data_IF_939078905922
#
_entry.id   IF_939078905922
#
_cell.length_a   1.000
_cell.length_b   1.000
_cell.length_c   1.000
_cell.angle_alpha   90.00
_cell.angle_beta   90.00
_cell.angle_gamma   90.00
#
_symmetry.space_group_name_H-M   'P 1'
#
loop_
_entity.id
_entity.type
_entity.pdbx_description
1 polymer ?
#
# COMPACT_ATOMS: atom_id res chain seq x y z
N UNK A 1 -11.30 -5.17 16.22
CA UNK A 1 -11.78 -3.89 15.28
C UNK A 1 -12.60 -3.55 15.55
N UNK A 2 -13.23 -1.87 16.13
CA UNK A 2 -14.69 -2.05 15.58
C UNK A 2 -15.39 -2.07 14.77
N UNK A 3 -17.20 -2.32 14.76
CA UNK A 3 -17.96 -2.74 14.32
C UNK A 3 -18.18 -2.17 12.33
N UNK A 4 -17.88 -2.73 11.27
CA UNK A 4 -17.99 -2.08 10.06
C UNK A 4 -18.67 -0.89 10.16
N UNK A 5 -18.47 0.31 9.98
CA UNK A 5 -19.45 1.62 9.52
C UNK A 5 -19.75 1.34 7.87
N UNK A 6 -21.42 1.59 7.90
CA UNK A 6 -21.66 1.98 6.50
C UNK A 6 -21.45 2.48 5.58
N UNK A 7 -20.94 2.04 4.31
CA UNK A 7 -20.40 2.81 3.69
C UNK A 7 -18.60 2.65 3.24
N UNK A 8 -18.37 1.98 4.34
CA UNK A 8 -16.86 1.53 4.10
C UNK A 8 -16.88 0.24 3.72
N UNK A 9 -15.94 0.24 3.00
CA UNK A 9 -14.61 -1.34 2.80
C UNK A 9 -14.28 -1.78 3.89
N UNK A 10 -14.19 -3.48 4.33
CA UNK A 10 -13.73 -3.48 5.22
C UNK A 10 -11.68 -3.44 5.96
N UNK A 11 -11.22 -3.63 4.56
CA UNK A 11 -9.86 -3.34 4.48
C UNK A 11 -9.62 -2.16 5.08
N UNK A 12 -10.29 -1.16 4.41
CA UNK A 12 -10.12 0.59 4.63
C UNK A 12 -10.27 0.62 5.97
N UNK A 13 -11.94 0.65 6.06
CA UNK A 13 -12.29 0.50 7.36
C UNK A 13 -11.03 0.01 8.79
N UNK A 14 -10.59 -1.03 8.26
CA UNK A 14 -10.26 -1.72 9.51
C UNK A 14 -8.29 -0.65 9.51
N UNK A 15 -7.94 0.12 8.61
CA UNK A 15 -6.50 0.39 7.94
C UNK A 15 -6.94 1.83 8.80
N UNK A 16 -8.28 3.04 8.47
CA UNK A 16 -8.96 3.81 8.90
C UNK A 16 -8.75 3.59 10.49
N UNK A 17 -9.37 2.79 11.26
CA UNK A 17 -9.63 2.36 12.49
C UNK A 17 -8.55 2.28 13.45
N UNK A 18 -7.20 1.47 12.98
CA UNK A 18 -5.91 1.66 13.36
C UNK A 18 -4.99 3.08 12.85
N UNK A 19 -5.22 3.80 11.75
CA UNK A 19 -4.69 5.26 12.42
C UNK A 19 -5.76 5.88 13.38
N UNK A 20 -6.85 6.07 12.97
CA UNK A 20 -7.31 6.58 14.22
C UNK A 20 -6.91 6.47 16.08
N UNK A 21 -6.70 5.63 16.14
CA UNK A 21 -6.42 4.83 17.23
C UNK A 21 -4.83 5.36 17.74
N UNK A 22 -4.22 5.52 16.27
CA UNK A 22 -2.74 5.84 16.57
C UNK A 22 -2.56 7.42 16.83
N UNK A 23 -3.62 8.16 15.97
CA UNK A 23 -3.90 9.42 15.96
C UNK A 23 -4.45 10.05 17.94
N UNK A 24 -5.52 9.12 18.33
CA UNK A 24 -6.11 9.29 19.44
C UNK A 24 -4.44 9.50 20.73
N UNK A 25 -3.66 8.84 20.28
CA UNK A 25 -3.11 8.48 21.19
C UNK A 25 -1.78 9.83 21.05
N UNK A 26 -1.94 11.13 20.07
CA UNK A 26 -0.97 11.98 20.15
C UNK A 26 0.06 11.64 19.32
N UNK A 27 0.49 10.61 18.68
CA UNK A 27 1.33 10.04 18.02
C UNK A 27 1.00 10.89 16.62
N UNK A 28 2.23 11.33 16.38
CA UNK A 28 2.02 12.07 14.91
C UNK A 28 3.70 11.70 13.33
N UNK A 29 3.19 9.91 13.21
CA UNK A 29 4.22 9.60 12.24
C UNK A 29 4.66 10.56 11.40
N UNK A 30 5.64 10.29 10.42
CA UNK A 30 6.24 10.83 9.47
C UNK A 30 5.83 9.99 7.95
N UNK A 31 5.65 8.67 8.14
CA UNK A 31 5.06 7.44 7.37
C UNK A 31 3.90 6.61 8.30
N UNK A 32 3.01 6.10 7.24
CA UNK A 32 2.00 5.41 7.24
C UNK A 32 2.85 4.18 6.86
N UNK A 33 3.15 2.66 7.58
CA UNK A 33 3.00 1.59 6.61
C UNK A 33 1.57 0.82 6.84
N UNK A 34 1.61 0.15 5.81
CA UNK A 34 0.08 -0.28 5.43
C UNK A 34 0.50 -1.90 4.81
N UNK A 35 0.20 -2.84 5.20
CA UNK A 35 0.83 -3.97 5.07
C UNK A 35 -0.07 -4.84 5.34
N UNK A 36 -0.50 -6.17 4.27
CA UNK A 36 -1.48 -7.17 4.60
C UNK A 36 -0.78 -7.83 5.28
N UNK A 37 -1.94 -9.08 6.28
CA UNK A 37 -1.69 -9.65 8.00
C UNK A 37 -1.26 -11.11 7.14
N UNK A 38 -1.28 -11.34 6.23
CA UNK A 38 0.10 -12.86 5.58
C UNK A 38 1.13 -12.28 4.98
N UNK A 39 1.89 -11.06 4.61
CA UNK A 39 2.60 -10.17 4.78
C UNK A 39 4.07 -10.95 5.72
N UNK A 40 5.19 -11.65 5.18
CA UNK A 40 5.77 -11.15 6.20
C UNK A 40 7.14 -10.39 5.98
N UNK A 41 7.64 -9.73 7.11
CA UNK A 41 8.88 -8.59 6.80
C UNK A 41 9.48 -9.75 7.19
N UNK A 42 10.95 -9.36 6.85
CA UNK A 42 12.07 -8.93 7.43
C UNK A 42 12.52 -7.99 8.25
N UNK A 43 13.38 -7.78 9.40
CA UNK A 43 13.80 -7.24 10.24
C UNK A 43 13.93 -5.30 10.18
N UNK A 44 14.69 -5.42 8.83
CA UNK A 44 14.88 -4.36 7.96
C UNK A 44 14.38 -3.79 7.20
N UNK A 45 13.10 -4.35 6.90
CA UNK A 45 12.19 -3.65 5.43
C UNK A 45 11.68 -2.38 6.03
N UNK A 46 11.19 -1.86 7.03
CA UNK A 46 10.75 -0.56 7.37
C UNK A 46 12.13 0.11 7.26
N UNK A 47 12.94 -0.26 7.64
CA UNK A 47 14.13 1.26 7.96
C UNK A 47 14.85 0.56 5.69
N UNK A 48 14.47 -0.08 4.98
CA UNK A 48 14.69 0.25 3.79
C UNK A 48 13.83 0.77 2.95
N UNK A 49 12.37 0.56 3.45
CA UNK A 49 11.21 1.59 2.92
C UNK A 49 11.70 3.03 3.06
N UNK A 50 11.82 3.20 3.98
CA UNK A 50 12.34 4.71 4.54
C UNK A 50 13.49 5.02 3.81
N UNK A 51 14.33 4.22 4.11
CA UNK A 51 15.91 4.81 3.05
C UNK A 51 15.53 4.63 1.69
N UNK A 52 14.57 4.28 0.95
CA UNK A 52 14.08 4.10 -0.52
C UNK A 52 13.36 5.60 -0.39
N UNK A 53 12.30 6.10 0.48
CA UNK A 53 11.46 7.11 0.04
C UNK A 53 12.40 8.61 0.11
N UNK A 54 12.76 8.75 1.39
CA UNK A 54 14.19 9.84 1.60
C UNK A 54 14.94 10.16 0.21
N UNK A 55 15.76 8.88 0.17
CA UNK A 55 17.05 9.03 -1.20
C UNK A 55 16.46 9.12 -2.66
N UNK A 56 15.18 9.01 -2.26
CA UNK A 56 15.02 8.78 -3.96
C UNK A 56 13.36 10.52 -3.79
N UNK A 57 13.30 10.74 -2.73
CA UNK A 57 12.13 12.45 -2.57
C UNK A 57 11.04 11.46 -3.30
N UNK A 58 10.18 10.46 -2.37
CA UNK A 58 9.39 9.49 -3.03
C UNK A 58 8.39 10.08 -1.91
N UNK A 59 7.31 10.38 -1.91
CA UNK A 59 5.63 10.26 -1.22
C UNK A 59 5.30 8.95 -0.86
N UNK A 60 5.81 8.18 -1.91
CA UNK A 60 5.16 6.65 -1.65
C UNK A 60 6.08 5.79 -2.33
N UNK A 61 6.21 4.76 -1.14
CA UNK A 61 7.17 3.23 -1.82
C UNK A 61 5.95 2.27 -1.37
N UNK A 62 5.63 1.24 -2.69
CA UNK A 62 4.84 0.43 -2.67
C UNK A 62 5.75 -1.01 -3.60
N UNK A 63 5.66 -2.20 -2.67
CA UNK A 63 6.30 -3.11 -3.62
C UNK A 63 5.81 -4.22 -3.74
N UNK A 64 6.23 -5.06 -4.82
CA UNK A 64 5.50 -5.98 -4.88
C UNK A 64 5.93 -6.68 -3.99
N UNK A 65 5.05 -7.81 -3.15
CA UNK A 65 5.50 -8.80 -2.75
C UNK A 65 5.21 -10.37 -3.28
N UNK A 66 6.80 -10.92 -2.68
CA UNK A 66 7.17 -12.42 -3.56
C UNK A 66 5.62 -13.19 -2.79
N UNK A 67 4.94 -13.66 -3.98
CA UNK A 67 4.07 -14.93 -3.54
C UNK A 67 4.65 -16.12 -3.37
N UNK A 68 3.32 -16.43 -2.12
CA UNK A 68 4.68 -18.31 -1.35
C UNK A 68 3.82 -19.34 -3.03
N UNK A 69 4.88 -19.85 -2.96
CA UNK A 69 4.22 -20.89 -4.10
C UNK A 69 5.35 -21.99 -3.95
N UNK A 70 4.35 -22.67 -3.51
CA UNK A 70 4.90 -24.07 -2.91
C UNK A 70 4.86 -25.60 -4.33
N UNK A 71 4.04 -25.26 -5.18
CA UNK A 71 3.37 -26.23 -6.18
C UNK A 71 4.46 -25.91 -7.10
N UNK A 72 5.14 -26.97 -8.09
CA UNK A 72 5.38 -26.58 -9.94
C UNK A 72 4.28 -25.86 -10.08
N UNK A 73 3.19 -26.21 -10.16
CA UNK A 73 1.79 -25.17 -11.00
C UNK A 73 2.07 -23.73 -10.85
N UNK A 74 1.99 -23.50 -9.29
CA UNK A 74 2.27 -22.09 -8.33
C UNK A 74 3.30 -21.88 -9.27
N UNK A 75 4.61 -22.48 -9.17
CA UNK A 75 5.62 -21.13 -9.77
C UNK A 75 5.44 -21.22 -11.29
N UNK A 76 4.90 -21.61 -11.99
CA UNK A 76 4.88 -21.41 -13.37
C UNK A 76 3.37 -20.29 -13.63
N UNK A 77 2.52 -20.40 -12.72
CA UNK A 77 1.45 -19.69 -13.43
C UNK A 77 0.92 -18.63 -12.64
N UNK A 78 1.70 -18.31 -10.99
CA UNK A 78 1.30 -17.14 -10.09
C UNK A 78 1.96 -16.43 -10.36
N UNK A 79 3.91 -16.14 -10.84
CA UNK A 79 4.26 -15.23 -11.75
C UNK A 79 4.18 -14.65 -12.66
N UNK A 80 2.91 -14.82 -13.57
CA UNK A 80 2.41 -14.37 -14.44
C UNK A 80 1.51 -13.40 -14.48
N UNK A 81 0.81 -13.19 -13.08
CA UNK A 81 -0.03 -12.17 -12.50
C UNK A 81 1.05 -10.96 -12.18
N UNK A 82 2.05 -11.11 -11.79
CA UNK A 82 2.92 -9.33 -11.43
C UNK A 82 2.67 -9.38 -13.21
N UNK A 83 3.33 -9.93 -13.85
CA UNK A 83 3.35 -9.22 -15.67
C UNK A 83 2.46 -8.90 -15.98
N UNK A 84 1.12 -9.48 -15.91
CA UNK A 84 -0.26 -9.18 -16.13
C UNK A 84 -0.51 -7.65 -15.62
N UNK A 85 -0.16 -7.39 -14.35
CA UNK A 85 -0.36 -6.01 -13.85
C UNK A 85 0.27 -5.04 -14.10
N UNK A 86 1.86 -5.42 -14.48
CA UNK A 86 2.91 -4.35 -15.13
C UNK A 86 1.93 -3.94 -16.39
N UNK A 87 1.35 -4.54 -17.18
CA UNK A 87 0.78 -4.72 -18.29
C UNK A 87 -0.07 -3.65 -18.21
N UNK A 88 -0.92 -3.77 -17.16
CA UNK A 88 -2.07 -2.66 -17.15
C UNK A 88 -1.66 -1.34 -16.34
N UNK A 89 -0.41 -1.65 -15.13
CA UNK A 89 -0.43 -0.36 -14.71
C UNK A 89 1.31 -0.70 -14.76
N UNK A 90 2.32 -0.11 -15.78
CA UNK A 90 3.47 -0.03 -15.96
C UNK A 90 4.16 0.56 -15.01
N UNK A 91 4.80 -0.41 -14.26
CA UNK A 91 5.82 0.54 -13.16
C UNK A 91 6.73 2.04 -13.60
N UNK A 92 7.51 1.71 -14.75
CA UNK A 92 8.09 2.54 -15.40
C UNK A 92 7.37 4.10 -16.10
N UNK A 93 6.05 3.84 -15.79
CA UNK A 93 4.91 5.13 -16.34
C UNK A 93 4.51 5.94 -15.03
N UNK A 94 4.20 5.02 -13.86
CA UNK A 94 3.88 4.76 -12.53
C UNK A 94 4.18 5.54 -11.79
N UNK A 95 5.96 5.41 -12.04
CA UNK A 95 7.06 6.25 -11.42
C UNK A 95 7.32 7.51 -11.97
N UNK A 96 6.47 7.63 -13.26
CA UNK A 96 6.46 9.20 -13.64
C UNK A 96 5.41 10.18 -13.15
N UNK A 97 6.35 11.36 -12.38
CA UNK A 97 5.73 12.26 -12.08
C UNK A 97 4.21 13.43 -12.85
N UNK A 98 4.92 13.17 -14.15
CA UNK A 98 4.13 13.78 -15.12
C UNK A 98 2.85 12.97 -15.63
N UNK A 99 2.93 11.47 -15.36
CA UNK A 99 1.87 10.79 -15.66
C UNK A 99 0.90 10.60 -14.88
N UNK A 100 -0.36 10.64 -15.22
CA UNK A 100 -1.76 10.45 -14.57
C UNK A 100 -1.92 9.38 -13.87
N UNK A 101 -0.97 8.44 -14.42
CA UNK A 101 -1.36 7.18 -14.46
C UNK A 101 -0.83 6.82 -12.81
N UNK A 102 -1.38 6.05 -12.11
CA UNK A 102 -1.31 5.79 -10.35
C UNK A 102 -1.59 4.74 -10.23
N UNK A 103 -0.65 4.08 -9.39
CA UNK A 103 -0.48 2.73 -9.05
C UNK A 103 0.28 2.17 -7.65
N UNK A 104 -0.79 1.25 -7.31
CA UNK A 104 0.69 0.41 -6.10
C UNK A 104 -0.01 -0.87 -5.98
N UNK A 105 1.66 -1.79 -5.09
CA UNK A 105 1.19 -3.12 -4.38
C UNK A 105 0.59 -3.04 -3.57
N UNK A 106 -0.80 -3.86 -2.92
CA UNK A 106 -1.04 -3.41 -1.53
C UNK A 106 -0.73 -3.49 -0.92
N UNK A 107 0.21 -5.12 -0.54
CA UNK A 107 0.64 -6.04 0.07
C UNK A 107 1.77 -5.44 1.02
N UNK A 108 2.25 -4.33 0.32
CA UNK A 108 3.24 -3.15 1.30
C UNK A 108 3.73 -2.51 0.71
N UNK A 109 3.10 -1.20 1.44
CA UNK A 109 3.24 0.34 0.79
C UNK A 109 3.71 1.13 2.16
N UNK A 110 4.31 1.99 2.20
CA UNK A 110 4.96 3.52 2.89
C UNK A 110 4.39 4.41 2.37
N UNK A 111 3.50 5.44 3.15
CA UNK A 111 3.07 6.60 2.54
C UNK A 111 3.45 7.93 2.95
N UNK A 112 3.74 9.20 3.54
CA UNK A 112 4.20 9.98 3.84
C UNK A 112 2.75 10.13 4.45
N UNK A 113 3.00 10.94 5.34
CA UNK A 113 2.07 10.89 6.33
C UNK A 113 1.01 12.85 5.91
N UNK A 114 2.18 13.76 5.19
CA UNK A 114 1.62 14.80 4.98
C UNK A 114 0.61 14.70 3.21
N UNK A 115 1.32 13.46 2.58
CA UNK A 115 0.94 13.53 1.57
C UNK A 115 -0.49 12.60 1.48
N UNK A 116 -0.80 11.21 2.45
CA UNK A 116 -1.68 10.85 2.48
C UNK A 116 -2.82 11.87 3.05
N UNK A 117 -2.82 12.70 3.82
CA UNK A 117 -3.50 13.95 4.69
C UNK A 117 -4.07 15.17 3.35
N UNK A 118 -3.04 15.31 2.44
CA UNK A 118 -3.30 16.25 1.65
C UNK A 118 -4.59 15.85 -0.06
N UNK A 119 -4.17 14.29 0.17
CA UNK A 119 -5.23 13.49 -0.93
C UNK A 119 -6.32 13.35 -0.23
N UNK A 120 -6.58 13.62 0.85
CA UNK A 120 -7.94 13.73 1.74
C UNK A 120 -8.23 12.27 2.28
N UNK A 121 -6.77 11.61 2.72
CA UNK A 121 -6.84 10.58 3.56
C UNK A 121 -7.25 9.19 3.27
N UNK A 122 -7.84 8.04 3.72
CA UNK A 122 -8.31 6.78 3.42
C UNK A 122 -9.75 6.82 3.26
N UNK A 123 -9.93 8.40 4.33
CA UNK A 123 -11.99 8.42 3.53
C UNK A 123 -12.22 8.71 2.25
N UNK A 124 -11.62 9.27 1.60
CA UNK A 124 -11.90 9.04 0.33
C UNK A 124 -12.21 7.82 -0.47
N UNK A 125 -11.31 7.09 0.10
CA UNK A 125 -11.72 5.98 -0.71
C UNK A 125 -12.19 4.60 -0.12
N UNK A 126 -13.24 5.15 1.01
CA UNK A 126 -13.61 4.39 2.02
C UNK A 126 -14.73 3.15 1.47
N UNK A 127 -15.24 3.49 0.14
CA UNK A 127 -15.89 2.18 -0.74
C UNK A 127 -15.16 1.48 -1.85
N UNK A 128 -13.88 2.02 -1.97
CA UNK A 128 -13.45 1.17 -3.08
C UNK A 128 -12.74 -0.25 -2.82
N UNK A 129 -12.95 -1.08 -3.37
CA UNK A 129 -13.06 -2.25 -3.32
C UNK A 129 -11.62 -3.03 -3.80
N UNK A 130 -11.27 -1.78 -4.23
CA UNK A 130 -9.38 -1.65 -4.49
C UNK A 130 -8.99 -0.89 -4.53
N UNK A 131 -8.10 -0.51 -3.33
CA UNK A 131 -7.59 0.97 -3.12
C UNK A 131 -6.53 1.25 -3.71
N UNK A 132 -5.33 0.06 -3.99
CA UNK A 132 -4.23 0.35 -3.87
C UNK A 132 -3.95 1.13 -5.60
N UNK A 133 -5.20 1.77 -6.50
CA UNK A 133 -5.51 1.91 -7.74
C UNK A 133 -6.50 2.83 -8.06
N UNK A 134 -7.08 3.63 -6.92
CA UNK A 134 -7.87 4.51 -6.57
C UNK A 134 -7.79 5.74 -6.32
#
# INVERSE_FOLDING_TARGET
>A
APPLEPGWVGKLWALTSGQRWILSRRAAPDYWWLTDADIGHAPDTLRRLVAKAEGERLSQVSLMVKLWCASGWERLLIPAFVFFFQKLYPFPRVNRTRDPMAAAAGGCVLLRADTLAAAGGLEKMRDAIIDDCT
#
